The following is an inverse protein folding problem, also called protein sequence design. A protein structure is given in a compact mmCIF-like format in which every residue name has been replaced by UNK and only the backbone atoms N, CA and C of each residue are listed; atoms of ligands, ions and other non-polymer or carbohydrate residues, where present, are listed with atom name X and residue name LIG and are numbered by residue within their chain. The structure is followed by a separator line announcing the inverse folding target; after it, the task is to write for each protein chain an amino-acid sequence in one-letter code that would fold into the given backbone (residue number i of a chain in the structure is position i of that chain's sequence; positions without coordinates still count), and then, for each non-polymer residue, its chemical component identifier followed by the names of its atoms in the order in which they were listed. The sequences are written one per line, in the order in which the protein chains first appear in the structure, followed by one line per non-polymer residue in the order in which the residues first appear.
data_IF_904502592170
#
_entry.id   IF_904502592170
#
_cell.length_a   1.000
_cell.length_b   1.000
_cell.length_c   1.000
_cell.angle_alpha   90.00
_cell.angle_beta   90.00
_cell.angle_gamma   90.00
#
_symmetry.space_group_name_H-M   'P 1'
#
loop_
_entity.id
_entity.type
_entity.pdbx_description
1 polymer ?
#
# COMPACT_ATOMS: atom_id res chain seq x y z
N UNK A 1 -22.80 -8.13 -6.99
CA UNK A 1 -23.25 -9.15 -7.16
C UNK A 1 -23.68 -9.79 -8.17
N UNK A 2 -24.66 -8.64 -9.05
CA UNK A 2 -25.05 -8.83 -10.68
C UNK A 2 -23.55 -8.85 -11.85
N UNK A 3 -23.04 -7.54 -11.08
CA UNK A 3 -22.08 -6.88 -11.82
C UNK A 3 -20.97 -8.59 -12.26
N UNK A 4 -20.46 -8.82 -11.41
CA UNK A 4 -19.43 -9.71 -10.78
C UNK A 4 -20.31 -11.06 -11.65
N UNK A 5 -21.06 -11.87 -11.60
CA UNK A 5 -22.21 -13.09 -11.84
C UNK A 5 -22.32 -12.30 -13.52
N UNK A 6 -22.30 -11.60 -14.17
CA UNK A 6 -22.09 -10.92 -15.84
C UNK A 6 -20.82 -11.20 -15.75
N UNK A 7 -19.13 -10.21 -15.21
CA UNK A 7 -18.44 -10.81 -15.58
C UNK A 7 -17.76 -11.97 -15.51
N UNK A 8 -18.39 -13.11 -14.58
CA UNK A 8 -17.97 -14.75 -14.39
C UNK A 8 -18.62 -15.20 -15.54
N UNK A 9 -19.83 -15.00 -16.08
CA UNK A 9 -20.25 -15.63 -17.15
C UNK A 9 -20.26 -15.43 -18.05
N UNK A 10 -19.65 -14.13 -19.02
CA UNK A 10 -19.31 -13.72 -20.15
C UNK A 10 -18.41 -14.47 -20.99
N UNK A 11 -18.66 -14.71 -22.23
CA UNK A 11 -17.05 -14.96 -22.64
C UNK A 11 -16.07 -14.20 -23.21
N UNK A 12 -14.91 -14.58 -22.80
CA UNK A 12 -13.51 -13.54 -22.87
C UNK A 12 -13.63 -13.29 -24.10
N UNK A 13 -14.27 -14.17 -25.55
CA UNK A 13 -14.12 -13.21 -26.87
C UNK A 13 -15.16 -11.77 -26.73
N UNK A 14 -16.01 -11.83 -25.96
CA UNK A 14 -17.28 -10.63 -25.52
C UNK A 14 -16.50 -9.59 -24.87
N UNK A 15 -15.86 -9.99 -24.14
CA UNK A 15 -15.18 -8.98 -23.12
C UNK A 15 -14.39 -8.23 -24.03
N UNK A 16 -12.66 -9.44 -24.50
CA UNK A 16 -11.90 -8.50 -25.14
C UNK A 16 -12.63 -7.29 -26.06
N UNK A 17 -13.31 -8.18 -27.23
CA UNK A 17 -14.18 -7.30 -28.32
C UNK A 17 -14.69 -5.77 -27.41
N UNK A 18 -15.21 -5.87 -26.09
CA UNK A 18 -15.48 -4.54 -25.83
C UNK A 18 -14.35 -4.03 -25.41
N UNK A 19 -13.25 -4.40 -24.35
CA UNK A 19 -12.15 -3.58 -24.42
C UNK A 19 -11.45 -3.25 -25.50
N UNK A 20 -11.69 -3.75 -26.40
CA UNK A 20 -10.83 -3.28 -27.65
C UNK A 20 -11.37 -1.92 -28.49
N UNK A 21 -13.03 -1.85 -27.81
CA UNK A 21 -13.58 -1.02 -28.82
C UNK A 21 -13.83 0.45 -27.75
N UNK A 22 -13.77 0.28 -26.59
CA UNK A 22 -14.12 0.60 -25.31
C UNK A 22 -12.95 2.36 -24.95
N UNK A 23 -13.31 2.99 -24.84
CA UNK A 23 -12.65 4.91 -24.86
C UNK A 23 -11.94 4.40 -23.38
N UNK A 24 -11.52 5.31 -22.72
CA UNK A 24 -10.36 4.67 -21.94
C UNK A 24 -11.02 5.55 -20.73
N UNK A 25 -11.75 6.10 -20.63
CA UNK A 25 -13.14 6.71 -19.97
C UNK A 25 -13.68 5.50 -19.37
N UNK A 26 -14.17 4.77 -19.95
CA UNK A 26 -15.04 3.22 -19.89
C UNK A 26 -14.12 2.16 -19.16
N UNK A 27 -13.11 1.97 -19.62
CA UNK A 27 -12.19 1.35 -19.28
C UNK A 27 -11.64 1.30 -17.76
N UNK A 28 -10.86 2.99 -17.64
CA UNK A 28 -11.12 3.49 -16.05
C UNK A 28 -12.36 2.94 -15.24
N UNK A 29 -13.16 3.20 -15.64
CA UNK A 29 -14.59 3.17 -14.96
C UNK A 29 -14.50 1.59 -14.64
N UNK A 30 -14.62 0.53 -15.69
CA UNK A 30 -14.62 -0.75 -15.59
C UNK A 30 -13.53 -1.36 -14.09
N UNK A 31 -12.50 -0.69 -14.27
CA UNK A 31 -11.52 -1.11 -13.03
C UNK A 31 -12.09 -0.23 -11.81
N UNK A 32 -12.61 0.79 -11.94
CA UNK A 32 -13.25 1.48 -10.63
C UNK A 32 -14.02 0.95 -9.93
N UNK A 33 -14.81 0.02 -10.73
CA UNK A 33 -16.36 -0.83 -10.45
C UNK A 33 -15.63 -2.32 -9.65
N UNK A 34 -14.34 -2.25 -10.38
CA UNK A 34 -13.60 -3.97 -9.90
C UNK A 34 -12.91 -3.14 -8.61
N UNK A 35 -12.43 -2.38 -8.41
CA UNK A 35 -11.99 -1.91 -6.92
C UNK A 35 -12.58 -1.46 -5.98
N UNK A 36 -13.75 -0.77 -6.15
CA UNK A 36 -15.12 -0.89 -5.29
C UNK A 36 -15.74 -2.76 -4.61
N UNK A 37 -15.68 -3.87 -6.16
CA UNK A 37 -15.92 -4.58 -5.49
C UNK A 37 -14.90 -5.38 -4.70
N UNK A 38 -13.96 -4.95 -4.46
CA UNK A 38 -12.77 -5.69 -3.51
C UNK A 38 -12.93 -5.18 -2.33
N UNK A 39 -13.29 -4.00 -2.43
CA UNK A 39 -13.06 -3.19 -0.70
C UNK A 39 -14.69 -3.58 -0.44
N UNK A 40 -15.88 -4.02 -0.98
CA UNK A 40 -17.22 -4.31 -0.56
C UNK A 40 -17.12 -5.86 -0.29
N UNK A 41 -16.10 -6.27 -0.81
CA UNK A 41 -16.11 -7.85 -0.39
C UNK A 41 -15.37 -8.48 0.42
N UNK A 42 -14.26 -7.32 1.46
CA UNK A 42 -13.34 -7.65 1.96
C UNK A 42 -13.26 -8.38 2.92
N UNK A 43 -12.18 -10.15 3.13
CA UNK A 43 -12.40 -10.33 4.50
C UNK A 43 -12.49 -9.75 5.86
N UNK A 44 -13.06 -9.57 6.19
CA UNK A 44 -12.88 -9.27 7.90
C UNK A 44 -12.34 -9.80 9.14
N UNK A 45 -11.96 -11.38 8.50
CA UNK A 45 -11.50 -12.66 9.44
C UNK A 45 -12.65 -13.01 10.50
N UNK A 46 -12.32 -14.57 10.48
CA UNK A 46 -13.37 -15.45 11.17
C UNK A 46 -14.16 -14.73 12.56
N UNK A 47 -12.85 -14.41 13.03
CA UNK A 47 -13.06 -14.07 14.39
C UNK A 47 -13.80 -12.54 14.43
N UNK A 48 -13.47 -11.92 13.40
CA UNK A 48 -14.51 -10.90 13.73
C UNK A 48 -15.57 -11.13 13.53
N UNK A 49 -15.75 -11.43 12.35
CA UNK A 49 -17.19 -11.73 11.71
C UNK A 49 -17.76 -12.60 12.73
N UNK A 50 -17.62 -13.29 13.40
CA UNK A 50 -18.23 -14.41 14.41
C UNK A 50 -18.45 -12.91 15.89
N UNK A 51 -17.68 -12.36 15.92
CA UNK A 51 -17.86 -10.91 17.11
C UNK A 51 -18.88 -10.25 16.73
N UNK A 52 -18.98 -9.39 15.67
CA UNK A 52 -19.55 -8.77 14.92
C UNK A 52 -21.18 -9.53 15.05
N UNK A 53 -21.33 -10.88 14.29
CA UNK A 53 -22.54 -11.29 14.57
C UNK A 53 -22.96 -11.45 16.31
N UNK A 54 -22.44 -12.35 17.09
CA UNK A 54 -22.69 -12.24 18.76
C UNK A 54 -22.76 -10.67 19.30
N UNK A 55 -22.44 -9.83 19.12
CA UNK A 55 -22.78 -8.20 19.04
C UNK A 55 -24.17 -8.22 18.84
N UNK A 56 -24.65 -8.60 17.01
CA UNK A 56 -25.93 -7.77 16.80
C UNK A 56 -26.58 -8.66 17.79
N UNK A 57 -26.57 -10.15 18.07
CA UNK A 57 -27.28 -11.23 18.47
C UNK A 57 -27.56 -10.86 20.25
N UNK A 58 -26.52 -9.83 20.63
CA UNK A 58 -26.87 -9.07 21.81
C UNK A 58 -27.72 -8.04 22.09
N UNK A 59 -27.35 -7.25 21.32
CA UNK A 59 -28.03 -6.07 20.50
C UNK A 59 -29.55 -6.53 20.56
N UNK A 60 -30.09 -7.32 19.51
CA UNK A 60 -31.45 -7.93 19.33
C UNK A 60 -31.96 -8.45 20.38
N UNK A 61 -31.34 -9.24 21.42
CA UNK A 61 -31.98 -9.81 22.37
C UNK A 61 -32.03 -8.42 23.50
N UNK A 62 -31.01 -7.83 23.66
CA UNK A 62 -31.10 -6.57 24.30
C UNK A 62 -33.06 -5.59 24.19
N UNK A 63 -33.05 -5.61 22.91
CA UNK A 63 -34.16 -4.53 22.35
C UNK A 63 -35.25 -5.20 22.59
N UNK A 64 -35.33 -6.86 22.69
CA UNK A 64 -36.58 -7.29 23.08
C UNK A 64 -36.64 -8.05 24.84
N UNK A 65 -35.64 -7.68 25.31
CA UNK A 65 -35.86 -8.17 26.97
C UNK A 65 -36.12 -6.38 27.83
N UNK A 66 -35.79 -5.50 26.90
CA UNK A 66 -36.63 -3.80 27.21
C UNK A 66 -38.42 -4.19 27.44
N UNK A 67 -38.33 -4.80 26.96
CA UNK A 67 -40.16 -5.44 26.63
C UNK A 67 -40.87 -5.45 27.66
N UNK A 68 -40.39 -5.56 28.91
CA UNK A 68 -41.12 -6.12 30.34
C UNK A 68 -40.58 -5.00 32.01
N UNK A 69 -41.12 -3.97 31.27
CA UNK A 69 -41.07 -3.20 32.53
C UNK A 69 -42.56 -2.22 32.64
N UNK A 70 -43.37 -2.54 33.61
CA UNK A 70 -44.52 -1.81 33.98
C UNK A 70 -44.21 -0.23 34.41
N UNK A 71 -45.04 0.42 33.78
CA UNK A 71 -45.41 1.33 33.83
C UNK A 71 -44.85 2.76 35.19
N UNK A 72 -44.29 3.66 33.97
CA UNK A 72 -44.30 5.23 34.77
C UNK A 72 -43.93 6.19 33.55
N UNK A 73 -44.67 6.92 32.36
CA UNK A 73 -44.84 8.37 32.03
C UNK A 73 -43.32 8.75 31.69
N UNK A 74 -42.75 8.97 30.52
CA UNK A 74 -43.43 10.88 30.51
C UNK A 74 -42.21 10.74 28.56
N UNK A 75 -43.10 10.60 27.60
CA UNK A 75 -42.91 11.90 26.27
C UNK A 75 -41.66 11.10 25.80
N UNK A 76 -41.91 10.51 24.75
CA UNK A 76 -41.71 11.70 23.21
C UNK A 76 -42.44 10.69 22.17
N UNK A 77 -43.24 11.34 21.28
CA UNK A 77 -43.75 10.90 19.80
C UNK A 77 -43.10 10.13 18.48
N UNK A 78 -43.46 8.56 18.37
CA UNK A 78 -42.81 8.33 17.28
C UNK A 78 -43.74 8.96 15.87
N UNK A 79 -43.05 8.33 14.76
CA UNK A 79 -43.67 8.29 13.42
C UNK A 79 -42.45 7.10 13.15
N UNK A 80 -42.93 5.78 12.90
CA UNK A 80 -43.31 5.15 12.17
C UNK A 80 -43.12 5.24 10.67
N UNK A 81 -42.88 3.76 10.51
CA UNK A 81 -42.61 3.66 9.01
C UNK A 81 -42.99 2.27 8.90
N UNK A 82 -44.05 2.76 7.51
CA UNK A 82 -44.30 1.25 6.71
C UNK A 82 -45.46 1.63 5.77
N UNK A 83 -45.80 1.29 4.14
CA UNK A 83 -44.84 1.80 3.09
C UNK A 83 -45.85 1.96 2.44
N UNK A 84 -45.98 3.14 1.25
CA UNK A 84 -47.28 3.41 0.53
C UNK A 84 -47.15 3.57 -1.44
N UNK A 85 -46.55 2.58 -1.88
CA UNK A 85 -46.74 2.87 -3.06
C UNK A 85 -48.40 2.97 -3.56
N UNK A 86 -48.72 3.91 -4.39
CA UNK A 86 -49.74 4.09 -5.23
C UNK A 86 -49.81 5.47 -5.65
N UNK A 87 -50.13 6.13 -6.87
CA UNK A 87 -50.65 6.96 -7.33
C UNK A 87 -51.44 7.98 -6.54
N UNK A 88 -50.88 9.26 -7.07
CA UNK A 88 -52.18 10.15 -7.71
C UNK A 88 -51.12 11.44 -8.27
N UNK A 89 -51.97 11.59 -9.30
CA UNK A 89 -51.86 13.31 -10.64
C UNK A 89 -52.09 14.30 -10.38
N UNK A 90 -51.55 15.05 -10.92
CA UNK A 90 -52.06 16.87 -11.03
C UNK A 90 -51.43 17.85 -10.37
N UNK A 91 -50.71 18.61 -11.26
CA UNK A 91 -50.76 19.95 -11.26
C UNK A 91 -50.14 20.88 -10.08
N UNK A 92 -48.78 21.30 -10.29
CA UNK A 92 -48.60 22.79 -10.90
C UNK A 92 -47.12 23.22 -10.81
N UNK A 93 -46.67 23.98 -11.69
CA UNK A 93 -45.18 24.65 -12.55
C UNK A 93 -44.59 24.99 -10.88
N UNK A 94 -43.37 25.38 -10.88
CA UNK A 94 -42.01 26.04 -10.03
C UNK A 94 -40.70 25.56 -10.61
N UNK A 95 -39.92 25.95 -11.53
CA UNK A 95 -38.41 26.34 -11.93
C UNK A 95 -37.46 25.59 -10.47
N UNK A 96 -36.77 24.68 -11.21
CA UNK A 96 -35.16 24.32 -10.45
C UNK A 96 -34.30 23.90 -10.67
N UNK A 97 -33.05 24.38 -11.30
CA UNK A 97 -32.17 23.94 -12.24
C UNK A 97 -31.78 22.14 -11.23
N UNK A 98 -31.18 22.04 -12.59
CA UNK A 98 -30.10 20.34 -13.07
C UNK A 98 -29.15 20.63 -11.93
N UNK A 99 -29.26 19.55 -11.20
CA UNK A 99 -27.78 19.06 -10.39
C UNK A 99 -28.24 17.34 -10.30
N UNK A 100 -26.75 17.21 -10.60
CA UNK A 100 -26.31 15.54 -10.81
C UNK A 100 -26.64 14.86 -10.04
N UNK A 101 -27.39 13.70 -9.67
CA UNK A 101 -27.50 13.03 -8.17
C UNK A 101 -25.98 12.22 -7.94
N UNK A 102 -24.96 12.88 -7.39
CA UNK A 102 -23.90 11.99 -7.54
C UNK A 102 -24.07 11.21 -5.99
N UNK A 103 -23.37 10.01 -5.96
CA UNK A 103 -23.89 9.26 -4.37
C UNK A 103 -23.00 10.26 -3.65
N UNK A 104 -23.60 9.94 -1.94
CA UNK A 104 -22.55 10.51 -1.19
C UNK A 104 -21.22 9.59 -0.67
N UNK A 105 -20.37 9.97 -0.48
CA UNK A 105 -19.16 9.01 -0.35
C UNK A 105 -19.08 9.04 1.50
N UNK A 106 -19.57 7.31 1.87
CA UNK A 106 -19.28 7.01 2.51
C UNK A 106 -18.03 7.21 3.25
N UNK A 107 -17.73 7.78 3.97
CA UNK A 107 -16.48 8.35 4.82
C UNK A 107 -17.18 7.79 6.21
N UNK A 108 -16.46 6.65 6.70
CA UNK A 108 -16.10 6.68 7.98
C UNK A 108 -17.48 5.59 8.85
N UNK A 109 -16.70 4.33 9.36
CA UNK A 109 -17.31 3.94 10.64
C UNK A 109 -19.04 3.88 10.59
N UNK A 110 -19.43 2.89 10.49
CA UNK A 110 -20.73 2.32 11.07
C UNK A 110 -21.09 0.90 10.98
N UNK A 111 -20.68 0.01 12.04
CA UNK A 111 -20.98 -1.13 11.82
C UNK A 111 -22.77 -1.94 11.50
N UNK A 112 -23.24 -1.04 11.18
CA UNK A 112 -24.50 -1.38 11.07
C UNK A 112 -25.12 -0.41 9.67
N UNK A 113 -24.22 -0.46 8.57
CA UNK A 113 -24.22 0.14 7.27
C UNK A 113 -24.60 -1.09 6.22
N UNK A 114 -24.73 -2.42 7.00
CA UNK A 114 -24.55 -3.60 6.09
C UNK A 114 -25.97 -4.70 5.91
N UNK A 115 -26.70 -4.18 4.95
CA UNK A 115 -28.31 -4.44 5.07
C UNK A 115 -28.36 -6.27 5.08
N UNK A 116 -27.35 -6.93 4.52
CA UNK A 116 -27.34 -8.57 4.90
C UNK A 116 -27.14 -8.69 6.03
N UNK A 117 -26.30 -7.95 7.05
CA UNK A 117 -26.50 -8.31 8.45
C UNK A 117 -27.61 -7.72 9.45
N UNK A 118 -28.69 -7.28 8.66
CA UNK A 118 -29.87 -6.56 9.26
C UNK A 118 -31.00 -7.70 9.48
N UNK A 119 -30.79 -7.81 7.55
CA UNK A 119 -32.11 -9.44 7.44
C UNK A 119 -31.37 -10.51 7.63
N UNK A 120 -30.38 -10.74 8.60
CA UNK A 120 -29.95 -12.18 9.19
C UNK A 120 -30.24 -12.14 10.80
N UNK A 121 -30.50 -10.98 11.19
CA UNK A 121 -31.08 -11.04 12.69
C UNK A 121 -33.05 -10.91 12.18
N UNK A 122 -33.15 -10.86 11.47
CA UNK A 122 -34.79 -10.86 11.25
C UNK A 122 -35.16 -12.49 10.71
N UNK A 123 -33.86 -13.06 10.06
CA UNK A 123 -34.19 -14.64 9.72
C UNK A 123 -33.94 -15.48 11.10
N UNK A 124 -32.93 -15.00 12.25
CA UNK A 124 -32.03 -15.35 12.76
C UNK A 124 -32.96 -15.60 14.32
N UNK A 125 -33.89 -14.55 14.43
CA UNK A 125 -35.11 -14.51 15.59
C UNK A 125 -35.70 -15.53 15.57
N UNK A 126 -36.04 -16.34 14.32
CA UNK A 126 -37.29 -17.29 14.14
C UNK A 126 -37.04 -18.89 14.12
N UNK A 127 -35.38 -19.06 14.81
CA UNK A 127 -35.20 -20.33 15.12
C UNK A 127 -33.88 -19.81 16.36
N UNK A 128 -34.18 -21.24 17.03
CA UNK A 128 -32.83 -20.70 18.01
C UNK A 128 -31.50 -21.45 17.24
N UNK A 129 -30.60 -20.06 17.07
CA UNK A 129 -29.66 -20.47 16.22
C UNK A 129 -28.39 -20.78 16.86
N UNK A 130 -27.98 -22.35 16.36
CA UNK A 130 -26.85 -23.14 17.53
C UNK A 130 -25.71 -22.34 16.64
N UNK A 131 -24.65 -22.61 18.15
CA UNK A 131 -23.48 -22.35 17.47
C UNK A 131 -22.66 -22.43 15.61
N UNK A 132 -23.34 -23.57 15.42
CA UNK A 132 -23.29 -24.15 14.08
C UNK A 132 -23.69 -23.50 12.87
N UNK A 133 -24.53 -22.48 12.86
CA UNK A 133 -25.05 -21.65 11.65
C UNK A 133 -24.18 -20.56 11.42
N UNK A 134 -23.60 -19.91 12.83
CA UNK A 134 -22.65 -18.67 13.18
C UNK A 134 -21.20 -19.00 12.07
N UNK A 135 -20.90 -20.01 12.27
CA UNK A 135 -19.55 -20.83 11.49
C UNK A 135 -19.70 -20.91 9.98
N UNK A 136 -20.49 -21.68 9.79
CA UNK A 136 -21.20 -21.63 8.32
C UNK A 136 -21.65 -20.31 7.68
N UNK A 137 -22.43 -19.34 8.22
CA UNK A 137 -22.03 -18.23 7.52
C UNK A 137 -21.06 -17.56 7.29
N UNK A 138 -19.84 -17.80 8.02
CA UNK A 138 -18.64 -17.12 8.51
C UNK A 138 -17.91 -17.30 7.62
N UNK A 139 -17.88 -18.41 6.80
CA UNK A 139 -17.29 -19.93 5.82
C UNK A 139 -17.70 -19.43 4.85
N UNK A 140 -19.03 -19.45 4.15
CA UNK A 140 -19.77 -18.30 3.33
C UNK A 140 -19.31 -17.15 3.05
N UNK A 141 -18.94 -16.12 3.66
CA UNK A 141 -18.71 -14.91 3.83
C UNK A 141 -16.90 -14.70 3.16
N UNK A 142 -16.73 -15.89 3.70
CA UNK A 142 -14.70 -16.07 3.23
C UNK A 142 -14.80 -16.73 2.31
N UNK A 143 -15.51 -17.53 2.08
CA UNK A 143 -15.59 -18.22 0.57
C UNK A 143 -16.10 -17.22 -0.75
N UNK A 144 -17.27 -16.07 -0.67
CA UNK A 144 -17.43 -15.13 -1.06
C UNK A 144 -16.18 -14.48 -1.38
N UNK A 145 -15.93 -14.01 -0.48
CA UNK A 145 -14.78 -12.66 -0.68
C UNK A 145 -13.60 -13.34 -1.35
N UNK A 146 -13.25 -14.26 -1.61
CA UNK A 146 -12.37 -15.60 -2.06
C UNK A 146 -12.61 -15.54 -3.54
N UNK A 147 -13.31 -15.81 -3.84
CA UNK A 147 -14.55 -16.08 -5.31
C UNK A 147 -14.68 -14.98 -6.12
N UNK A 148 -15.02 -13.68 -5.50
CA UNK A 148 -14.89 -12.21 -5.72
C UNK A 148 -13.44 -12.21 -6.29
N UNK A 149 -12.50 -12.43 -5.10
CA UNK A 149 -10.92 -12.45 -5.62
C UNK A 149 -10.40 -12.75 -6.56
N UNK A 150 -10.93 -13.56 -6.74
CA UNK A 150 -10.16 -14.55 -7.75
C UNK A 150 -10.45 -14.24 -9.65
N UNK A 151 -12.28 -13.83 -8.75
CA UNK A 151 -13.05 -13.58 -10.33
C UNK A 151 -12.07 -12.28 -10.87
N UNK A 152 -11.58 -10.97 -10.45
CA UNK A 152 -11.18 -10.21 -10.28
C UNK A 152 -10.04 -10.26 -10.67
N UNK A 153 -9.55 -11.16 -10.34
CA UNK A 153 -8.07 -11.39 -10.51
C UNK A 153 -7.62 -12.17 -11.88
N UNK A 154 -8.83 -12.96 -12.76
CA UNK A 154 -8.81 -13.55 -13.82
C UNK A 154 -9.04 -12.50 -14.86
N UNK A 155 -9.92 -11.65 -14.34
CA UNK A 155 -10.26 -10.28 -15.91
C UNK A 155 -9.26 -9.12 -15.41
N UNK A 156 -8.20 -9.20 -14.53
CA UNK A 156 -6.84 -8.58 -14.91
C UNK A 156 -5.76 -9.46 -15.48
N UNK A 157 -5.52 -10.69 -15.36
CA UNK A 157 -5.04 -10.96 -16.37
C UNK A 157 -5.60 -11.04 -17.46
N UNK A 158 -6.93 -11.59 -18.22
CA UNK A 158 -6.97 -11.66 -19.26
C UNK A 158 -6.77 -10.24 -19.83
N UNK A 159 -7.07 -9.02 -19.00
CA UNK A 159 -6.67 -7.75 -19.36
C UNK A 159 -5.61 -7.88 -19.97
N UNK A 160 -4.89 -7.63 -19.11
CA UNK A 160 -3.25 -7.62 -19.30
C UNK A 160 -2.45 -8.72 -20.73
N UNK A 161 -3.21 -10.01 -20.59
CA UNK A 161 -2.66 -10.44 -21.75
C UNK A 161 -3.10 -9.88 -22.81
N UNK A 162 -4.17 -9.57 -23.23
CA UNK A 162 -4.53 -9.04 -24.27
C UNK A 162 -4.31 -7.66 -24.82
N UNK A 163 -4.49 -6.59 -23.79
CA UNK A 163 -3.96 -5.40 -23.53
C UNK A 163 -2.20 -4.96 -23.55
N UNK A 164 -1.13 -6.21 -23.93
CA UNK A 164 -0.05 -5.75 -23.93
C UNK A 164 0.69 -4.52 -24.28
N UNK A 165 0.20 -4.37 -25.41
CA UNK A 165 1.01 -3.37 -26.48
C UNK A 165 0.36 -2.02 -25.59
N UNK A 166 -0.34 -1.75 -25.25
CA UNK A 166 -1.59 -0.69 -24.70
C UNK A 166 -0.61 -0.37 -23.92
N UNK A 167 -0.54 -1.49 -22.69
CA UNK A 167 0.26 -0.94 -21.33
C UNK A 167 1.76 -0.98 -21.46
N UNK A 168 2.49 -1.69 -22.63
CA UNK A 168 3.80 -1.06 -22.85
C UNK A 168 4.00 0.67 -23.43
N UNK A 169 3.38 1.33 -23.71
CA UNK A 169 3.46 2.48 -24.41
C UNK A 169 3.96 3.38 -23.49
N UNK A 170 4.98 4.40 -23.52
CA UNK A 170 5.80 5.07 -23.19
C UNK A 170 6.33 4.46 -21.76
N UNK A 171 7.22 3.45 -22.40
CA UNK A 171 8.02 2.59 -21.48
C UNK A 171 7.41 2.50 -19.76
N UNK A 172 5.89 1.98 -20.38
CA UNK A 172 4.78 1.65 -19.23
C UNK A 172 4.28 2.81 -18.71
N UNK A 173 4.82 3.76 -18.71
CA UNK A 173 4.20 5.77 -17.67
C UNK A 173 3.25 5.93 -18.33
N UNK A 174 2.04 5.32 -18.43
CA UNK A 174 0.87 5.60 -18.62
C UNK A 174 -0.22 5.36 -18.08
N UNK A 175 -1.51 6.25 -17.86
CA UNK A 175 -2.00 6.06 -16.64
C UNK A 175 -3.11 4.72 -16.98
N UNK A 176 -3.18 4.23 -17.87
CA UNK A 176 -4.00 2.75 -18.34
C UNK A 176 -3.12 1.81 -16.95
N UNK A 177 -1.85 1.60 -17.67
CA UNK A 177 -0.88 0.73 -16.44
C UNK A 177 -0.79 1.28 -15.38
N UNK A 178 -1.20 2.90 -14.98
CA UNK A 178 -1.29 3.23 -13.34
C UNK A 178 -2.39 2.66 -13.03
N UNK A 179 -3.31 3.15 -13.24
CA UNK A 179 -4.70 2.14 -13.06
C UNK A 179 -4.95 0.56 -13.00
N UNK A 180 -4.36 -0.31 -14.05
CA UNK A 180 -4.01 -1.34 -13.65
C UNK A 180 -3.33 -1.80 -12.74
N UNK A 181 -2.06 -1.62 -12.10
CA UNK A 181 -1.89 -1.55 -11.19
C UNK A 181 -1.90 -1.47 -9.83
N UNK A 182 -3.07 -0.14 -9.87
CA UNK A 182 -3.58 0.42 -8.60
C UNK A 182 -4.33 -1.00 -7.85
N UNK A 183 -5.31 -1.24 -9.57
CA UNK A 183 -6.40 -2.43 -9.03
C UNK A 183 -5.36 -3.60 -8.61
N UNK A 184 -4.29 -3.75 -8.73
CA UNK A 184 -3.45 -5.30 -8.43
C UNK A 184 -3.18 -4.82 -7.41
N UNK A 185 -2.73 -3.77 -6.30
CA UNK A 185 -1.96 -3.38 -5.67
C UNK A 185 -3.48 -2.88 -3.90
N UNK A 186 -4.34 -2.76 -4.53
CA UNK A 186 -5.79 -2.97 -4.03
C UNK A 186 -5.84 -4.02 -3.27
N UNK A 187 -5.50 -5.70 -3.83
CA UNK A 187 -5.39 -6.72 -3.32
C UNK A 187 -4.84 -6.93 -1.69
N UNK A 188 -3.58 -6.25 -2.23
CA UNK A 188 -3.00 -5.95 -0.71
C UNK A 188 -2.46 -5.34 0.13
N UNK A 189 -3.70 -4.05 0.32
CA UNK A 189 -4.65 -3.29 0.72
C UNK A 189 -5.14 -3.70 1.49
N UNK A 190 -5.99 -4.58 0.76
CA UNK A 190 -7.42 -5.04 1.48
C UNK A 190 -7.37 -6.24 1.90
N UNK A 191 -8.12 -6.65 3.28
CA UNK A 191 -8.03 -7.60 3.99
C UNK A 191 -8.22 -8.79 3.26
N UNK A 192 -7.43 -9.83 3.10
CA UNK A 192 -8.25 -11.25 2.02
C UNK A 192 -7.56 -12.14 2.73
N UNK A 193 -8.31 -13.13 2.34
CA UNK A 193 -7.98 -14.69 2.75
C UNK A 193 -6.53 -15.46 2.36
N UNK A 194 -6.08 -16.04 3.25
CA UNK A 194 -4.84 -16.73 2.70
C UNK A 194 -4.53 -17.55 1.38
N UNK A 195 -5.49 -18.23 1.29
CA UNK A 195 -5.80 -18.23 -0.37
C UNK A 195 -5.63 -17.94 -1.21
N UNK A 196 -6.73 -16.77 -1.52
CA UNK A 196 -7.01 -15.63 -1.92
C UNK A 196 -4.91 -14.87 -2.22
N UNK A 197 -4.77 -14.76 -1.30
CA UNK A 197 -3.40 -13.95 -1.45
C UNK A 197 -1.72 -14.43 -1.90
N UNK A 198 -2.25 -16.16 -2.15
CA UNK A 198 -1.29 -17.00 -2.58
C UNK A 198 -1.40 -16.50 -4.34
N UNK A 199 -3.16 -16.39 -4.28
CA UNK A 199 -3.31 -16.42 -6.18
C UNK A 199 -2.34 -14.89 -6.31
N UNK A 200 -3.16 -13.65 -5.51
CA UNK A 200 -2.93 -12.90 -5.67
C UNK A 200 -1.49 -12.55 -6.04
N UNK A 201 -0.34 -13.04 -5.34
CA UNK A 201 1.40 -13.03 -5.18
C UNK A 201 1.95 -13.72 -6.41
N UNK A 202 0.87 -14.57 -6.95
CA UNK A 202 1.26 -15.45 -8.32
C UNK A 202 1.41 -14.65 -9.25
N UNK A 203 -0.11 -14.17 -9.44
CA UNK A 203 -0.40 -13.00 -10.78
C UNK A 203 0.49 -11.78 -10.42
N UNK A 204 0.87 -11.06 -9.32
CA UNK A 204 1.83 -9.92 -9.23
C UNK A 204 3.41 -10.65 -9.46
N UNK A 205 3.99 -11.92 -9.15
CA UNK A 205 4.97 -12.35 -10.32
C UNK A 205 5.14 -12.17 -11.25
N UNK A 206 3.85 -12.78 -12.04
CA UNK A 206 3.46 -13.03 -13.68
C UNK A 206 3.36 -10.88 -13.89
N UNK A 207 2.53 -9.94 -13.49
CA UNK A 207 2.55 -9.22 -13.77
C UNK A 207 3.87 -8.24 -14.17
N UNK A 208 4.93 -8.34 -13.37
CA UNK A 208 6.17 -8.02 -12.83
C UNK A 208 7.10 -8.41 -14.00
N UNK A 209 7.16 -9.77 -14.17
CA UNK A 209 7.72 -10.73 -15.15
C UNK A 209 7.52 -10.35 -16.56
N UNK A 210 5.92 -9.35 -16.59
CA UNK A 210 5.69 -9.12 -18.30
C UNK A 210 5.52 -7.24 -18.49
N UNK A 211 5.81 -7.22 -17.15
CA UNK A 211 6.10 -5.25 -17.50
C UNK A 211 7.29 -4.88 -16.40
N UNK A 212 8.41 -5.29 -16.73
CA UNK A 212 10.00 -5.04 -15.75
C UNK A 212 9.91 -3.15 -16.36
N UNK A 213 9.98 -3.01 -17.10
CA UNK A 213 10.10 -1.59 -17.56
C UNK A 213 9.26 -0.72 -16.59
N UNK A 214 7.75 -1.22 -16.01
CA UNK A 214 6.85 -0.13 -15.55
C UNK A 214 7.54 -0.16 -13.97
N UNK A 215 8.15 -1.06 -13.54
CA UNK A 215 8.90 -0.65 -12.05
C UNK A 215 10.50 -0.61 -11.83
N UNK A 216 10.91 -0.77 -12.89
CA UNK A 216 12.48 -0.60 -13.45
C UNK A 216 12.84 0.56 -14.01
N UNK A 217 12.08 1.53 -15.11
CA UNK A 217 11.86 2.42 -15.86
C UNK A 217 11.48 3.51 -15.34
N UNK A 218 11.83 5.20 -15.73
CA UNK A 218 11.13 6.29 -15.34
C UNK A 218 10.55 6.55 -13.83
N UNK A 219 9.49 7.37 -13.73
CA UNK A 219 9.28 7.25 -12.44
C UNK A 219 8.86 5.91 -11.40
N UNK A 220 9.86 6.37 -10.08
CA UNK A 220 9.58 5.83 -9.03
C UNK A 220 8.47 4.95 -8.05
N UNK A 221 7.34 5.56 -8.62
CA UNK A 221 6.05 5.33 -8.03
C UNK A 221 5.77 4.73 -7.98
N UNK A 222 5.30 3.37 -8.57
CA UNK A 222 5.01 1.89 -9.21
C UNK A 222 5.49 1.75 -8.36
N UNK A 223 7.60 1.03 -8.40
CA UNK A 223 8.13 0.67 -8.24
C UNK A 223 8.07 0.82 -5.79
N UNK A 224 8.03 1.79 -5.35
CA UNK A 224 8.08 2.35 -4.43
C UNK A 224 6.72 1.93 -3.40
N UNK A 225 5.46 2.25 -4.24
CA UNK A 225 4.05 1.95 -3.75
C UNK A 225 4.42 0.25 -3.14
N UNK A 226 4.76 -0.38 -4.69
CA UNK A 226 4.85 -2.12 -4.99
C UNK A 226 5.52 -2.74 -3.43
N UNK A 227 6.95 -2.09 -3.15
CA UNK A 227 8.13 -2.08 -2.19
C UNK A 227 7.20 -2.12 -0.72
N UNK A 228 6.17 -0.65 -0.42
CA UNK A 228 5.73 -0.66 0.75
C UNK A 228 4.61 -1.88 0.90
N UNK A 229 3.76 -2.28 0.12
CA UNK A 229 2.92 -3.39 0.60
C UNK A 229 3.24 -4.46 0.42
N UNK A 230 4.55 -5.01 -0.53
CA UNK A 230 5.10 -6.13 0.24
C UNK A 230 5.82 -6.22 1.23
N UNK A 231 6.44 -5.03 1.79
CA UNK A 231 7.07 -4.90 3.29
C UNK A 231 5.84 -4.86 4.19
N UNK A 232 4.67 -4.43 3.97
CA UNK A 232 3.35 -4.88 5.25
C UNK A 232 3.25 -5.90 4.87
N UNK A 233 2.94 -6.94 3.38
CA UNK A 233 2.72 -8.52 4.06
C UNK A 233 4.10 -8.77 4.41
N UNK A 234 5.20 -8.99 4.05
CA UNK A 234 6.31 -9.61 5.26
C UNK A 234 6.27 -9.20 6.75
N UNK A 235 5.67 -8.19 7.31
CA UNK A 235 5.01 -8.25 8.88
C UNK A 235 3.90 -9.00 9.08
N UNK A 236 2.89 -9.54 7.78
CA UNK A 236 2.15 -10.02 8.10
C UNK A 236 1.87 -11.17 9.26
N UNK A 237 0.63 -11.34 9.99
CA UNK A 237 0.23 -12.64 11.27
C UNK A 237 0.56 -13.73 10.80
N UNK A 238 0.18 -14.13 9.49
CA UNK A 238 0.09 -15.47 9.09
C UNK A 238 1.43 -16.11 8.46
N UNK A 239 2.36 -16.91 8.98
CA UNK A 239 3.56 -17.53 8.11
C UNK A 239 3.61 -17.95 7.05
N UNK A 240 2.63 -18.69 6.52
CA UNK A 240 2.11 -18.80 4.71
C UNK A 240 2.63 -17.34 3.92
N UNK A 241 1.45 -16.44 4.15
CA UNK A 241 1.92 -15.22 3.53
C UNK A 241 2.97 -13.98 3.70
N UNK A 242 3.85 -14.63 4.77
CA UNK A 242 4.92 -14.07 4.96
C UNK A 242 5.90 -14.84 4.02
N UNK A 243 6.16 -15.63 4.02
CA UNK A 243 7.01 -16.62 2.77
C UNK A 243 6.86 -16.51 1.54
N UNK A 244 5.42 -15.85 1.55
CA UNK A 244 5.01 -16.36 0.19
C UNK A 244 5.43 -14.30 -0.28
N UNK A 245 5.23 -13.38 0.43
CA UNK A 245 5.89 -12.30 0.30
C UNK A 245 7.02 -12.10 0.44
N UNK A 246 7.56 -12.56 1.39
CA UNK A 246 9.51 -13.20 1.09
C UNK A 246 9.68 -13.43 -0.14
N UNK A 247 9.12 -14.45 -0.59
CA UNK A 247 9.66 -14.92 -2.07
C UNK A 247 9.01 -13.89 -3.39
N UNK A 248 7.99 -13.32 -3.61
CA UNK A 248 7.85 -12.32 -4.42
C UNK A 248 8.81 -10.85 -4.62
N UNK A 249 9.11 -10.55 -2.61
CA UNK A 249 10.03 -9.74 -2.57
C UNK A 249 11.18 -9.73 -3.36
N UNK A 250 12.10 -11.21 -3.29
CA UNK A 250 13.07 -11.90 -3.90
C UNK A 250 12.82 -11.74 -5.06
N UNK A 251 11.76 -12.54 -5.94
CA UNK A 251 11.84 -12.05 -7.23
C UNK A 251 11.57 -11.31 -7.82
N UNK A 252 10.76 -10.12 -7.09
CA UNK A 252 11.37 -8.12 -7.39
C UNK A 252 12.65 -7.90 -7.87
N UNK A 253 13.51 -8.14 -6.50
CA UNK A 253 14.65 -7.47 -6.50
C UNK A 253 15.28 -8.44 -7.38
N UNK A 254 15.51 -9.88 -7.61
CA UNK A 254 15.94 -10.52 -8.63
C UNK A 254 15.79 -9.52 -10.04
N UNK A 255 14.40 -9.50 -10.11
CA UNK A 255 13.81 -9.11 -11.84
C UNK A 255 14.59 -7.66 -12.17
N UNK A 256 14.68 -6.79 -11.05
CA UNK A 256 15.64 -5.61 -11.17
C UNK A 256 17.39 -5.43 -11.41
N UNK A 257 17.35 -6.64 -11.01
CA UNK A 257 19.08 -7.17 -11.02
C UNK A 257 19.18 -7.57 -12.48
N UNK A 258 18.15 -8.86 -12.95
CA UNK A 258 17.91 -9.01 -14.87
C UNK A 258 17.49 -7.54 -15.18
N UNK A 259 16.79 -7.07 -15.45
CA UNK A 259 16.60 -5.63 -16.34
C UNK A 259 17.70 -4.47 -15.96
N UNK A 260 18.22 -4.51 -14.70
CA UNK A 260 19.70 -3.60 -15.13
C UNK A 260 21.18 -4.56 -15.35
N UNK A 261 21.06 -5.34 -16.42
CA UNK A 261 22.09 -6.39 -16.76
C UNK A 261 23.00 -7.25 -15.99
N UNK A 262 22.09 -7.50 -15.03
CA UNK A 262 23.27 -7.83 -13.50
C UNK A 262 24.07 -7.37 -13.16
N UNK A 263 23.73 -6.02 -13.09
CA UNK A 263 24.81 -4.83 -12.53
C UNK A 263 24.58 -4.27 -11.26
N UNK A 264 23.26 -3.82 -11.12
CA UNK A 264 22.92 -3.53 -9.61
C UNK A 264 21.46 -4.09 -9.68
N UNK A 265 20.99 -3.80 -8.33
CA UNK A 265 19.56 -3.58 -7.60
C UNK A 265 19.12 -2.30 -7.03
N UNK A 266 19.74 -0.85 -7.61
CA UNK A 266 19.78 0.19 -6.68
C UNK A 266 18.53 0.41 -6.21
N UNK A 267 17.82 0.49 -7.78
CA UNK A 267 16.45 1.20 -7.39
C UNK A 267 15.47 0.29 -6.79
N UNK A 268 15.45 -1.03 -6.56
CA UNK A 268 14.79 -2.10 -5.16
C UNK A 268 15.34 -1.86 -4.15
N UNK A 269 16.63 -1.41 -4.14
CA UNK A 269 17.15 -1.07 -2.76
C UNK A 269 16.80 0.34 -2.41
N UNK A 270 16.97 1.46 -2.46
CA UNK A 270 16.41 2.59 -2.31
C UNK A 270 15.19 2.77 -1.97
N UNK A 271 13.81 2.25 -2.57
CA UNK A 271 12.46 2.09 -2.50
C UNK A 271 12.46 1.43 -1.10
N UNK A 272 12.84 0.39 -1.03
CA UNK A 272 12.72 -0.52 0.32
C UNK A 272 13.14 0.22 1.14
N UNK A 273 14.33 0.90 1.42
CA UNK A 273 14.65 1.39 2.48
C UNK A 273 13.95 2.59 2.47
N UNK A 274 13.31 3.20 1.66
CA UNK A 274 12.36 4.11 1.50
C UNK A 274 11.03 3.98 2.38
N UNK A 275 10.36 3.23 1.87
CA UNK A 275 9.41 2.00 2.29
C UNK A 275 9.51 1.50 3.76
N UNK A 276 10.61 0.73 3.98
CA UNK A 276 11.16 0.96 5.75
C UNK A 276 10.78 1.58 6.54
N UNK A 277 10.78 2.57 6.36
CA UNK A 277 11.65 3.83 6.99
C UNK A 277 9.66 4.41 7.38
N UNK A 278 9.00 4.63 6.40
CA UNK A 278 7.46 5.39 6.12
C UNK A 278 6.88 3.93 7.24
N UNK A 279 7.17 2.34 7.38
CA UNK A 279 6.65 1.85 7.89
C UNK A 279 6.84 1.59 9.58
N UNK A 280 8.26 2.08 9.70
CA UNK A 280 8.28 2.09 11.05
C UNK A 280 7.44 2.94 11.76
N UNK A 281 7.18 4.07 11.40
CA UNK A 281 6.41 5.18 11.40
C UNK A 281 4.83 4.84 11.52
N UNK A 282 4.26 4.21 10.43
CA UNK A 282 2.77 4.24 10.33
C UNK A 282 2.62 2.55 11.08
N UNK A 283 2.92 1.54 10.82
CA UNK A 283 2.69 0.46 11.46
C UNK A 283 3.28 -0.61 12.35
N UNK A 284 4.86 0.36 12.66
CA UNK A 284 5.62 -0.27 14.12
C UNK A 284 6.40 -2.07 13.30
N UNK A 285 6.71 -1.38 12.17
CA UNK A 285 7.38 -2.67 11.72
C UNK A 285 8.58 -3.15 12.63
N UNK A 286 9.42 -4.36 12.63
CA UNK A 286 10.69 -4.34 13.05
C UNK A 286 10.79 -5.87 14.02
N UNK A 287 9.44 -6.43 14.41
CA UNK A 287 9.74 -7.75 15.73
C UNK A 287 10.05 -9.00 15.17
N UNK A 288 9.84 -9.66 15.85
CA UNK A 288 10.24 -11.15 15.55
C UNK A 288 9.68 -11.79 13.76
N UNK A 289 8.42 -11.29 13.64
CA UNK A 289 8.13 -11.44 12.39
C UNK A 289 8.66 -11.12 11.01
N UNK A 290 9.31 -9.72 11.21
CA UNK A 290 9.51 -9.38 10.05
C UNK A 290 10.77 -9.88 10.57
N UNK A 291 11.99 -9.97 11.50
CA UNK A 291 13.25 -10.52 10.86
C UNK A 291 13.40 -11.62 10.53
N UNK A 292 11.89 -12.67 10.51
CA UNK A 292 12.01 -13.78 10.07
C UNK A 292 11.84 -14.21 8.43
N UNK A 293 10.69 -12.65 8.29
CA UNK A 293 10.54 -12.63 6.55
C UNK A 293 11.73 -12.10 6.12
N UNK A 294 13.01 -11.53 6.56
CA UNK A 294 14.41 -10.77 5.99
C UNK A 294 15.18 -12.08 6.04
N UNK A 295 15.16 -13.36 7.00
CA UNK A 295 15.66 -14.47 6.64
C UNK A 295 15.84 -14.93 5.90
N UNK A 296 13.92 -15.10 5.40
CA UNK A 296 13.30 -16.34 4.11
C UNK A 296 13.99 -15.71 3.39
N UNK A 297 14.43 -14.14 3.15
CA UNK A 297 14.77 -13.75 1.86
C UNK A 297 16.46 -13.81 1.45
N UNK A 298 17.15 -13.89 2.51
CA UNK A 298 18.02 -14.51 2.14
C UNK A 298 18.64 -15.41 2.19
N UNK A 299 17.71 -16.51 2.81
CA UNK A 299 17.99 -17.97 2.66
C UNK A 299 17.54 -18.40 1.09
N UNK A 300 16.30 -17.76 -0.15
CA UNK A 300 16.36 -17.93 -1.54
C UNK A 300 17.45 -17.31 -2.15
N UNK A 301 17.78 -15.94 -1.67
CA UNK A 301 18.78 -15.78 -2.31
C UNK A 301 20.60 -16.67 -2.53
N UNK A 302 20.69 -16.92 -1.22
CA UNK A 302 21.89 -17.88 -1.36
C UNK A 302 21.72 -19.73 -1.91
N UNK A 303 20.12 -19.64 -2.27
CA UNK A 303 19.81 -21.32 -2.70
C UNK A 303 19.35 -21.31 -4.14
N UNK A 304 19.43 -19.71 -4.61
CA UNK A 304 19.70 -19.63 -6.29
C UNK A 304 20.81 -20.03 -6.97
N UNK A 305 20.44 -20.79 -6.99
CA UNK A 305 21.77 -21.71 -8.38
C UNK A 305 22.26 -20.81 -9.49
N UNK A 306 20.79 -20.06 -10.14
CA UNK A 306 20.97 -19.35 -11.22
C UNK A 306 22.09 -18.09 -10.83
N UNK A 307 21.89 -17.74 -9.75
CA UNK A 307 22.35 -16.46 -9.14
C UNK A 307 23.73 -16.35 -8.16
N UNK A 308 24.22 -17.91 -7.88
CA UNK A 308 25.45 -17.97 -7.16
C UNK A 308 26.59 -17.34 -7.39
N UNK A 309 27.20 -17.37 -8.58
CA UNK A 309 28.14 -16.69 -9.22
C UNK A 309 27.47 -15.52 -9.55
N UNK A 310 27.02 -14.78 -9.19
CA UNK A 310 26.73 -13.34 -9.35
C UNK A 310 26.83 -12.09 -7.99
N UNK A 311 27.39 -10.82 -7.99
CA UNK A 311 27.08 -9.93 -7.20
C UNK A 311 25.71 -10.10 -6.71
N UNK A 312 24.82 -10.51 -7.09
CA UNK A 312 23.29 -10.10 -6.20
C UNK A 312 23.14 -11.24 -5.34
N UNK A 313 23.30 -12.42 -4.96
CA UNK A 313 23.15 -12.73 -3.28
C UNK A 313 23.78 -11.82 -1.91
N UNK A 314 24.79 -11.16 -2.55
CA UNK A 314 26.06 -10.22 -1.69
C UNK A 314 25.19 -8.95 -1.69
N UNK A 315 24.30 -8.41 -2.73
CA UNK A 315 23.54 -7.37 -2.84
C UNK A 315 22.55 -7.34 -1.43
N UNK A 316 21.69 -8.51 -1.98
CA UNK A 316 20.36 -8.49 -1.23
C UNK A 316 20.90 -8.76 0.32
N UNK A 317 21.74 -9.35 0.66
CA UNK A 317 22.47 -9.76 2.15
C UNK A 317 22.71 -7.97 2.56
N UNK A 318 23.19 -7.14 2.06
CA UNK A 318 23.60 -5.75 2.05
C UNK A 318 22.21 -5.25 2.71
N UNK A 319 21.38 -5.13 1.51
CA UNK A 319 19.91 -4.81 1.79
C UNK A 319 19.82 -5.04 2.86
N UNK A 320 19.14 -6.41 3.19
CA UNK A 320 18.58 -6.59 4.67
C UNK A 320 19.32 -6.46 5.92
N UNK A 321 20.49 -6.42 6.11
CA UNK A 321 21.01 -6.01 6.83
C UNK A 321 21.46 -3.96 7.08
N UNK A 322 21.39 -3.28 5.73
CA UNK A 322 20.96 -1.95 5.91
C UNK A 322 19.24 -1.72 6.66
N UNK A 323 18.62 -2.96 6.72
CA UNK A 323 17.21 -2.46 6.64
C UNK A 323 17.42 -2.52 8.31
N UNK A 324 18.39 -4.24 8.86
CA UNK A 324 18.16 -4.41 10.54
C UNK A 324 18.72 -2.98 10.74
N UNK A 325 19.86 -2.22 10.24
CA UNK A 325 20.58 -1.22 10.97
C UNK A 325 18.86 -0.03 10.87
N UNK A 326 18.40 0.25 10.05
CA UNK A 326 17.33 1.10 10.16
C UNK A 326 16.32 0.79 10.94
N UNK A 327 16.05 -0.54 11.56
CA UNK A 327 14.91 -0.57 12.63
C UNK A 327 15.48 -0.84 13.95
N UNK A 328 17.16 -0.89 14.17
CA UNK A 328 17.53 -0.87 15.09
C UNK A 328 17.66 0.65 15.59
N UNK A 329 18.50 1.65 14.95
CA UNK A 329 18.14 2.81 14.84
C UNK A 329 17.22 3.57 15.26
N UNK A 330 16.13 3.25 14.75
CA UNK A 330 14.73 3.59 15.34
C UNK A 330 13.90 2.94 16.35
N UNK A 331 14.71 2.16 16.58
CA UNK A 331 14.36 1.61 18.14
C UNK A 331 14.91 2.19 19.45
N UNK A 332 16.12 2.54 19.36
CA UNK A 332 17.28 3.19 19.77
C UNK A 332 16.47 4.40 19.57
N UNK A 333 15.83 5.69 18.73
CA UNK A 333 15.55 7.14 19.29
C UNK A 333 15.08 6.81 19.90
N UNK A 334 13.41 5.95 19.91
CA UNK A 334 12.16 5.61 20.40
C UNK A 334 12.66 5.87 22.23
N UNK A 335 13.75 4.52 22.22
CA UNK A 335 14.12 4.40 23.64
C UNK A 335 14.66 5.50 24.47
N UNK A 336 16.00 6.47 23.88
CA UNK A 336 16.55 7.35 24.13
C UNK A 336 15.74 8.80 23.60
N UNK A 337 14.22 8.83 23.83
CA UNK A 337 13.96 10.20 23.77
C UNK A 337 13.82 11.44 24.66
N UNK A 338 14.32 10.96 25.51
CA UNK A 338 15.15 11.65 26.66
C UNK A 338 16.20 12.19 27.07
N UNK A 339 16.78 12.05 26.32
CA UNK A 339 18.16 11.76 25.83
C UNK A 339 18.74 12.49 24.83
N UNK A 340 18.96 14.37 24.73
CA UNK A 340 18.76 14.74 23.44
C UNK A 340 20.18 14.81 22.62
N UNK A 341 20.70 14.31 23.39
CA UNK A 341 22.06 13.95 22.95
C UNK A 341 22.42 12.72 22.12
N UNK A 342 21.93 11.63 22.94
CA UNK A 342 22.44 10.45 21.87
C UNK A 342 21.03 10.47 21.07
N UNK A 343 19.76 10.88 21.00
CA UNK A 343 19.20 11.24 20.11
C UNK A 343 19.41 11.52 18.73
N UNK A 344 20.28 12.84 18.87
CA UNK A 344 21.10 13.52 17.47
C UNK A 344 22.29 12.36 16.98
N UNK A 345 22.95 11.68 18.28
CA UNK A 345 23.86 11.09 17.37
C UNK A 345 23.34 9.73 16.72
N UNK A 346 21.77 9.20 17.11
CA UNK A 346 21.21 7.79 16.78
C UNK A 346 20.61 8.80 15.48
N UNK A 347 20.11 10.00 15.34
CA UNK A 347 19.29 10.53 13.91
C UNK A 347 20.74 10.91 13.00
N UNK A 348 22.11 11.50 13.56
CA UNK A 348 22.95 11.40 12.51
C UNK A 348 23.33 10.17 11.95
N UNK A 349 23.69 8.77 13.17
CA UNK A 349 24.05 7.37 12.54
C UNK A 349 22.93 6.63 11.52
N UNK A 350 21.30 7.09 11.52
CA UNK A 350 20.67 6.74 11.01
C UNK A 350 20.47 7.64 9.41
N UNK A 351 21.15 8.70 9.54
CA UNK A 351 21.25 9.67 8.60
C UNK A 351 22.26 9.16 7.15
N UNK A 352 23.13 8.71 8.06
CA UNK A 352 24.62 8.46 7.30
C UNK A 352 24.36 6.85 6.72
N UNK A 353 23.47 5.94 7.42
CA UNK A 353 22.86 4.79 6.60
C UNK A 353 22.32 4.90 5.57
N UNK A 354 21.35 6.10 5.07
CA UNK A 354 20.69 6.68 3.92
C UNK A 354 21.95 7.48 2.98
N UNK A 355 23.27 7.69 3.14
CA UNK A 355 23.88 8.43 2.01
C UNK A 355 23.80 7.96 0.67
N UNK A 356 22.82 6.69 0.58
CA UNK A 356 23.30 6.06 -0.59
C UNK A 356 21.70 6.34 -1.17
N UNK A 357 21.00 7.34 -0.23
CA UNK A 357 19.83 7.13 -0.81
C UNK A 357 19.26 9.28 -0.34
N UNK A 358 20.01 10.06 -1.60
CA UNK A 358 19.96 11.52 -1.13
C UNK A 358 18.89 12.05 -0.01
N UNK A 359 18.06 11.92 -1.00
CA UNK A 359 16.46 12.64 -0.34
C UNK A 359 16.08 12.15 0.88
N UNK A 360 16.23 11.13 1.50
CA UNK A 360 16.23 10.58 2.63
C UNK A 360 16.89 11.61 3.13
N UNK A 361 18.44 11.13 2.90
CA UNK A 361 19.82 11.79 3.37
C UNK A 361 19.39 13.48 4.18
N UNK A 362 18.95 13.97 2.94
CA UNK A 362 18.27 15.15 3.30
C UNK A 362 17.49 15.45 3.93
N UNK A 363 16.05 14.92 3.72
CA UNK A 363 15.06 15.16 4.81
C UNK A 363 15.43 15.08 6.34
N UNK A 364 16.37 13.90 6.38
CA UNK A 364 17.04 13.87 7.73
C UNK A 364 18.25 14.46 8.60
N UNK A 365 18.80 15.02 7.55
CA UNK A 365 20.18 16.77 7.65
C UNK A 365 18.73 17.88 8.17
N UNK A 366 17.52 18.18 7.23
CA UNK A 366 16.92 19.06 7.25
C UNK A 366 16.00 19.08 8.48
N UNK A 367 15.24 17.71 9.46
CA UNK A 367 15.43 17.42 10.37
C UNK A 367 16.27 17.75 11.48
N UNK A 368 17.42 17.61 11.55
CA UNK A 368 18.46 17.49 12.91
C UNK A 368 18.68 19.01 12.63
N UNK A 369 18.70 19.72 11.42
CA UNK A 369 19.20 21.51 11.40
C UNK A 369 18.37 21.93 12.42
N UNK A 370 17.05 21.32 11.95
CA UNK A 370 15.67 22.44 12.98
C UNK A 370 16.00 22.21 14.37
N UNK A 371 16.38 20.73 14.53
CA UNK A 371 16.45 20.48 16.27
C UNK A 371 17.99 21.08 16.85
N UNK A 372 18.59 21.21 16.11
CA UNK A 372 19.90 22.08 16.54
C UNK A 372 19.68 23.64 16.68
N UNK A 373 19.27 24.03 15.95
CA UNK A 373 18.61 25.42 15.35
C UNK A 373 17.76 26.04 17.21
N UNK A 374 16.74 25.07 17.19
CA UNK A 374 15.69 25.35 17.86
C UNK A 374 17.09 24.87 19.94
N UNK A 375 17.45 24.27 19.42
CA UNK A 375 18.63 24.09 20.53
C UNK A 375 19.53 25.09 21.05
N UNK A 376 19.71 25.90 20.24
CA UNK A 376 20.92 26.98 20.23
C UNK A 376 22.31 26.75 19.81
N UNK A 377 22.27 25.46 19.36
CA UNK A 377 23.57 25.10 18.65
C UNK A 377 23.66 25.35 17.27
N UNK A 378 24.10 26.45 16.99
CA UNK A 378 23.90 27.51 15.61
C UNK A 378 25.34 26.94 14.71
N UNK A 379 26.35 26.45 15.45
CA UNK A 379 27.42 25.24 14.74
C UNK A 379 26.62 24.52 14.13
N UNK A 380 25.93 23.21 14.35
CA UNK A 380 25.36 21.56 14.12
C UNK A 380 24.50 22.17 13.33
N UNK A 381 23.40 23.17 13.49
CA UNK A 381 22.31 23.67 12.65
C UNK A 381 23.16 23.82 10.84
N UNK A 382 24.49 24.81 11.11
CA UNK A 382 25.29 25.35 9.81
C UNK A 382 25.79 23.99 8.97
N UNK A 383 26.69 23.09 10.14
CA UNK A 383 27.20 22.04 9.55
C UNK A 383 26.58 21.02 8.65
N UNK A 384 25.01 20.61 9.41
CA UNK A 384 23.76 20.13 8.66
C UNK A 384 22.88 20.26 7.22
N UNK A 385 23.72 22.16 7.18
CA UNK A 385 23.50 22.75 5.43
C UNK A 385 24.16 22.76 4.77
N UNK A 386 25.78 22.86 5.28
CA UNK A 386 26.67 22.26 4.87
C UNK A 386 26.58 21.10 3.93
N UNK A 387 26.09 20.11 4.91
CA UNK A 387 25.80 18.53 4.45
C UNK A 387 25.03 18.16 3.30
N UNK A 388 23.77 19.14 3.39
CA UNK A 388 22.58 19.65 2.51
C UNK A 388 22.91 19.80 1.18
N UNK A 389 24.07 21.15 0.96
CA UNK A 389 24.54 21.76 -0.03
C UNK A 389 25.74 20.83 -0.79
N UNK A 390 26.29 20.26 0.19
CA UNK A 390 27.55 19.34 -0.69
C UNK A 390 26.65 18.08 -1.46
N UNK A 391 25.83 17.57 -0.84
CA UNK A 391 24.58 16.39 -1.40
C UNK A 391 24.04 16.98 -2.64
N UNK A 392 23.26 17.95 -2.72
CA UNK A 392 22.87 18.84 -3.68
C UNK A 392 24.04 19.56 -5.02
N UNK A 393 25.27 19.84 -4.53
CA UNK A 393 26.16 19.73 -5.51
C UNK A 393 26.77 18.56 -6.12
N UNK A 394 26.70 17.65 -5.57
CA UNK A 394 27.08 16.25 -6.14
C UNK A 394 26.21 15.54 -6.79
N UNK A 395 25.21 15.80 -6.39
CA UNK A 395 24.08 15.54 -7.51
C UNK A 395 23.76 16.29 -8.68
N UNK A 396 24.18 17.70 -8.95
CA UNK A 396 24.32 18.24 -9.77
C UNK A 396 25.45 18.26 -10.54
N UNK A 397 26.58 17.74 -10.13
CA UNK A 397 27.86 17.32 -11.08
C UNK A 397 27.90 15.83 -11.57
N UNK A 398 27.14 15.13 -10.90
CA UNK A 398 26.73 14.03 -11.79
C UNK A 398 25.16 13.97 -12.90
N UNK A 399 25.05 14.88 -13.10
CA UNK A 399 24.29 15.59 -13.83
C UNK A 399 24.26 16.82 -14.96
N UNK A 400 25.82 16.83 -14.86
CA UNK A 400 26.73 17.74 -15.92
C UNK A 400 26.36 19.19 -15.22
N UNK A 401 26.15 19.65 -14.43
CA UNK A 401 25.36 20.68 -14.12
C UNK A 401 26.53 21.61 -13.29
N UNK A 402 27.40 20.99 -12.64
CA UNK A 402 28.10 21.71 -11.42
C UNK A 402 29.82 20.77 -11.17
N UNK A 403 31.10 21.63 -11.59
CA UNK A 403 32.06 20.41 -12.17
C UNK A 403 32.24 20.06 -10.67
N UNK A 404 32.58 20.98 -9.59
CA UNK A 404 33.55 20.65 -8.54
C UNK A 404 32.35 19.35 -7.58
N UNK A 405 31.10 19.58 -7.20
CA UNK A 405 30.57 18.51 -6.60
C UNK A 405 30.85 18.54 -5.00
N UNK A 406 30.60 17.53 -4.18
CA UNK A 406 31.00 18.08 -2.79
C UNK A 406 32.14 18.12 -2.31
N UNK A 407 33.55 18.02 -3.28
CA UNK A 407 34.84 18.55 -3.12
C UNK A 407 34.90 19.83 -2.91
N UNK A 408 33.77 20.62 -2.95
CA UNK A 408 34.17 22.35 -2.95
C UNK A 408 33.67 22.99 -1.93
N UNK A 409 33.14 22.10 -1.25
CA UNK A 409 33.35 22.46 0.70
C UNK A 409 34.36 21.58 1.81
N UNK A 410 35.08 20.83 1.01
CA UNK A 410 36.32 20.49 1.25
C UNK A 410 37.28 21.69 2.53
N UNK A 411 36.79 22.59 2.07
CA UNK A 411 37.79 23.78 2.78
C UNK A 411 36.92 24.15 4.13
N UNK A 412 35.65 23.88 4.21
CA UNK A 412 34.81 24.08 5.37
C UNK A 412 34.60 22.89 6.33
N UNK A 413 34.99 21.95 6.05
CA UNK A 413 34.85 20.99 6.56
C UNK A 413 35.14 19.43 5.84
N UNK A 414 36.06 18.59 6.60
CA UNK A 414 37.16 17.12 5.91
C UNK A 414 35.79 15.89 6.09
N UNK A 415 34.74 16.03 6.64
CA UNK A 415 33.35 15.31 7.28
C UNK A 415 32.64 15.12 5.85
N UNK A 416 32.84 16.17 5.03
CA UNK A 416 32.02 16.02 3.17
C UNK A 416 32.20 15.01 2.70
N UNK A 417 33.27 14.75 2.58
CA UNK A 417 33.73 13.39 1.82
C UNK A 417 32.67 12.11 1.81
N UNK A 418 31.72 11.84 3.37
CA UNK A 418 31.02 10.85 3.34
C UNK A 418 29.65 11.34 2.42
N UNK A 419 29.32 12.62 1.98
CA UNK A 419 28.34 12.75 0.61
C UNK A 419 29.04 12.07 -0.82
N UNK A 420 29.82 11.44 -0.72
CA UNK A 420 30.15 10.85 -2.29
C UNK A 420 29.63 9.74 -2.08
N UNK A 421 29.14 8.95 -1.13
CA UNK A 421 28.39 8.05 -0.95
C UNK A 421 27.40 7.69 -1.76
N UNK A 422 26.77 8.68 -2.67
CA UNK A 422 25.31 8.38 -3.39
C UNK A 422 25.59 7.41 -4.35
N UNK A 423 24.64 6.49 -4.47
CA UNK A 423 24.26 5.44 -5.43
C UNK A 423 23.16 6.47 -6.41
N UNK A 424 23.71 6.31 -7.57
CA UNK A 424 22.65 6.43 -9.02
C UNK A 424 21.38 5.23 -9.46
N UNK A 425 20.07 5.88 -9.22
CA UNK A 425 19.10 4.76 -9.95
C UNK A 425 18.66 5.39 -11.90
N UNK A 426 19.92 4.28 -12.18
CA UNK A 426 19.63 4.25 -13.88
C UNK A 426 18.33 4.24 -14.43
N UNK A 427 17.43 3.72 -13.56
CA UNK A 427 16.41 3.65 -14.01
C UNK A 427 15.69 5.04 -13.88
N UNK A 428 15.82 6.13 -13.19
CA UNK A 428 14.83 7.43 -12.50
C UNK A 428 15.22 8.16 -14.06
N UNK A 429 14.50 9.00 -14.64
CA UNK A 429 14.34 9.83 -15.42
C UNK A 429 13.52 11.20 -14.89
N UNK A 430 14.75 12.51 -15.24
CA UNK A 430 14.39 13.54 -14.84
C UNK A 430 13.07 14.07 -14.58
N UNK A 431 12.61 14.04 -13.23
CA UNK A 431 11.36 14.65 -12.57
C UNK A 431 12.50 16.06 -12.20
N UNK A 432 11.72 17.04 -13.03
CA UNK A 432 12.25 18.62 -12.48
C UNK A 432 11.61 18.84 -11.36
N UNK A 433 12.66 19.53 -10.55
CA UNK A 433 12.63 19.46 -9.37
C UNK A 433 11.62 21.19 -9.27
N UNK A 434 10.40 20.36 -9.12
CA UNK A 434 9.05 21.65 -8.99
C UNK A 434 9.48 21.82 -6.87
N UNK A 435 9.90 22.65 -7.28
CA UNK A 435 9.87 23.43 -5.77
C UNK A 435 8.54 23.48 -5.24
N UNK A 436 7.96 22.76 -4.63
CA UNK A 436 6.51 22.78 -3.90
C UNK A 436 6.64 23.80 -2.77
N UNK A 437 7.08 25.26 -3.08
CA UNK A 437 6.81 26.03 -1.90
C UNK A 437 5.54 25.35 -1.36
N UNK A 438 5.96 24.86 -0.10
CA UNK A 438 5.24 24.54 1.01
C UNK A 438 5.37 26.45 1.62
N UNK A 439 3.97 27.12 0.98
CA UNK A 439 3.35 28.40 1.03
C UNK A 439 2.65 28.33 2.69
N UNK A 440 3.15 29.00 3.30
CA UNK A 440 2.61 29.58 4.94
C UNK A 440 0.55 29.75 4.74
N UNK A 441 0.42 29.00 5.04
CA UNK A 441 -0.59 29.91 6.34
C UNK A 441 -0.23 28.67 7.80
#
# INVERSE_FOLDING_TARGET
MCFLHIMKTISEDTLISYWQRAPFTEIADFFSILEVCLQNFRYLGKRNIIRKIAAAFKFAQATQNNGTLKGSNSSCQTPGILPQWMYSTSSHDGHKHHRSQTLPIIRGKNAFSNPKLLQMIDSSMASNSNDTDIVHYADTEANIATEVCLTILDLLCLFTQNHQRQLQQSDCQNALMKKVFDTYLLFLQVNQSAVALKHVFAALRLFVSKFPSAFFQGQADMCGSFCYEILKCCNHRSRSTQTEASALLYFFMRKNFEFNKQKSIVRSHLQLIKAVSQLIADAGIGGSRFQHSLAIINNFANGDKQMKNSPFPAEVKDLTKRIRTVLMATAQMKEHEKDPEMLVDLQYSLANSYASTPELRRTWLESMAKIHARNGDLSEAAMCYIHIAALIAEYLKRKGLFSMGWPAFLNITPNIKEEGAMKEDSGMQDTPYNEVSSGSI
#
